data_IF_311454430201
#
_entry.id   IF_311454430201
#
_cell.length_a   1.000
_cell.length_b   1.000
_cell.length_c   1.000
_cell.angle_alpha   90.00
_cell.angle_beta   90.00
_cell.angle_gamma   90.00
#
_symmetry.space_group_name_H-M   'P 1'
#
loop_
_entity.id
_entity.type
_entity.pdbx_description
1 polymer ?
#
# COMPACT_ATOMS: atom_id res chain seq x y z
N UNK A 1 52.58 -46.57 -0.78
CA UNK A 1 51.68 -45.88 -1.06
C UNK A 1 51.27 -45.33 -2.39
N UNK A 2 50.50 -45.80 -3.20
CA UNK A 2 49.99 -45.59 -4.35
C UNK A 2 49.04 -44.61 -4.31
N UNK A 3 48.83 -42.96 -4.71
CA UNK A 3 48.03 -42.19 -5.08
C UNK A 3 46.91 -42.78 -6.11
N UNK A 4 45.26 -42.47 -5.68
CA UNK A 4 44.46 -42.88 -6.60
C UNK A 4 44.33 -42.05 -7.89
N UNK A 5 43.75 -42.19 -8.94
CA UNK A 5 43.20 -41.08 -9.53
C UNK A 5 41.95 -40.36 -9.77
N UNK A 6 41.74 -38.69 -9.87
CA UNK A 6 40.52 -38.09 -9.99
C UNK A 6 39.88 -38.88 -11.41
N UNK A 7 38.77 -39.00 -11.19
CA UNK A 7 37.55 -38.42 -11.89
C UNK A 7 36.86 -38.16 -11.91
N UNK A 8 36.85 -37.72 -13.14
CA UNK A 8 35.64 -36.54 -13.76
C UNK A 8 34.92 -37.39 -14.70
N UNK A 9 33.17 -36.86 -14.14
CA UNK A 9 31.96 -37.00 -14.93
C UNK A 9 32.26 -35.79 -15.66
N UNK A 10 31.59 -35.89 -17.19
CA UNK A 10 31.38 -34.59 -17.80
C UNK A 10 29.70 -34.23 -17.49
N UNK A 11 29.29 -33.33 -17.51
CA UNK A 11 27.96 -32.66 -17.37
C UNK A 11 27.58 -32.47 -18.49
N UNK A 12 26.77 -33.66 -19.12
CA UNK A 12 25.94 -33.51 -20.53
C UNK A 12 24.97 -32.37 -20.11
N UNK A 13 24.74 -31.07 -20.69
CA UNK A 13 23.69 -30.12 -20.85
C UNK A 13 23.00 -30.75 -21.94
N UNK A 14 21.76 -30.68 -21.12
CA UNK A 14 20.78 -30.98 -21.96
C UNK A 14 19.79 -29.68 -21.92
N UNK A 15 19.84 -28.89 -23.13
CA UNK A 15 19.02 -27.81 -23.51
C UNK A 15 17.77 -27.93 -23.67
N UNK A 16 16.76 -27.70 -23.19
CA UNK A 16 15.14 -27.72 -23.87
C UNK A 16 14.79 -26.95 -24.16
N UNK A 17 14.83 -26.67 -25.39
CA UNK A 17 13.90 -26.31 -26.59
C UNK A 17 12.71 -25.71 -26.32
N UNK A 18 11.57 -24.60 -26.37
CA UNK A 18 10.71 -24.53 -26.27
C UNK A 18 9.59 -24.92 -27.35
N UNK A 19 9.11 -25.96 -27.43
CA UNK A 19 7.79 -26.50 -28.50
C UNK A 19 7.01 -25.41 -28.21
N UNK A 20 6.78 -25.18 -29.46
CA UNK A 20 5.47 -23.83 -29.91
C UNK A 20 4.43 -24.43 -30.07
N UNK A 21 3.49 -24.04 -28.89
CA UNK A 21 1.96 -24.65 -28.79
C UNK A 21 1.10 -23.38 -29.50
N UNK A 22 1.24 -23.88 -30.97
CA UNK A 22 -0.19 -22.76 -31.79
C UNK A 22 -1.35 -23.00 -31.07
N UNK A 23 -1.44 -21.93 -30.38
CA UNK A 23 -3.21 -21.57 -29.81
C UNK A 23 -3.79 -20.84 -30.77
N UNK A 24 -4.80 -21.56 -31.17
CA UNK A 24 -5.94 -21.16 -32.28
C UNK A 24 -6.52 -20.18 -31.49
N UNK A 25 -6.33 -18.95 -32.31
CA UNK A 25 -7.43 -17.65 -32.12
C UNK A 25 -8.21 -17.67 -32.66
N UNK A 26 -9.76 -18.09 -31.97
CA UNK A 26 -11.08 -17.96 -32.47
C UNK A 26 -11.18 -16.52 -32.93
N UNK A 27 -11.81 -15.95 -34.29
CA UNK A 27 -11.86 -14.54 -34.43
C UNK A 27 -13.67 -14.19 -33.87
N UNK A 28 -13.79 -13.32 -33.21
CA UNK A 28 -14.98 -13.30 -32.94
C UNK A 28 -15.52 -12.13 -33.78
N UNK A 29 -16.31 -12.10 -34.24
CA UNK A 29 -17.26 -11.94 -35.80
C UNK A 29 -17.95 -10.13 -34.83
N UNK A 30 -17.41 -9.08 -36.30
CA UNK A 30 -18.08 -8.01 -35.83
C UNK A 30 -19.40 -7.69 -36.87
N UNK A 31 -20.44 -7.69 -35.67
CA UNK A 31 -21.89 -6.73 -36.26
C UNK A 31 -21.73 -5.73 -36.17
N UNK A 32 -22.86 -5.10 -37.62
CA UNK A 32 -22.60 -3.57 -37.81
C UNK A 32 -23.00 -2.48 -37.19
N UNK A 33 -22.94 -1.31 -38.02
CA UNK A 33 -23.18 0.14 -37.31
C UNK A 33 -24.90 0.62 -37.51
N UNK A 34 -24.85 1.44 -36.56
CA UNK A 34 -26.30 2.44 -36.70
C UNK A 34 -26.63 2.34 -34.81
N UNK A 35 -26.90 3.51 -34.56
CA UNK A 35 -27.43 4.61 -35.01
C UNK A 35 -27.94 5.73 -33.52
N UNK A 36 -28.27 6.85 -33.60
CA UNK A 36 -28.36 7.46 -32.82
C UNK A 36 -28.12 7.13 -31.15
N UNK A 37 -27.29 8.35 -30.60
CA UNK A 37 -27.66 9.41 -29.19
C UNK A 37 -27.34 10.70 -29.42
N UNK A 38 -27.49 11.17 -29.85
CA UNK A 38 -28.02 12.95 -30.00
C UNK A 38 -27.23 13.72 -28.84
N UNK A 39 -25.62 13.95 -28.93
CA UNK A 39 -25.24 14.80 -28.05
C UNK A 39 -25.95 16.16 -27.50
N UNK A 40 -26.36 15.75 -26.41
CA UNK A 40 -26.89 16.98 -25.74
C UNK A 40 -25.76 17.81 -24.51
N UNK A 41 -25.06 18.35 -25.69
CA UNK A 41 -24.47 19.39 -24.31
C UNK A 41 -25.04 20.93 -24.29
N UNK A 42 -25.20 19.91 -22.42
CA UNK A 42 -25.66 21.28 -21.88
C UNK A 42 -24.25 22.16 -21.20
N UNK A 43 -24.55 23.63 -21.90
CA UNK A 43 -23.42 24.20 -21.72
C UNK A 43 -24.38 24.95 -20.03
N UNK A 44 -23.29 24.79 -19.23
CA UNK A 44 -23.78 25.64 -17.66
C UNK A 44 -22.94 26.95 -18.26
N UNK A 45 -23.38 28.05 -18.38
CA UNK A 45 -22.74 29.27 -18.35
C UNK A 45 -22.96 29.42 -16.88
N UNK A 46 -22.01 29.07 -16.39
CA UNK A 46 -21.86 30.15 -14.75
C UNK A 46 -21.74 31.33 -14.92
N UNK A 47 -23.00 32.35 -14.65
CA UNK A 47 -22.67 33.51 -14.10
C UNK A 47 -22.09 34.18 -13.56
N UNK A 48 -20.77 34.10 -12.88
CA UNK A 48 -20.23 34.51 -12.00
C UNK A 48 -21.11 35.93 -11.49
N UNK A 49 -21.73 36.22 -10.66
CA UNK A 49 -22.51 36.99 -10.14
C UNK A 49 -21.35 37.98 -8.81
N UNK A 50 -20.77 38.94 -8.96
CA UNK A 50 -20.13 39.36 -7.63
C UNK A 50 -20.45 39.70 -6.31
N UNK A 51 -20.30 38.99 -5.27
CA UNK A 51 -20.93 38.84 -4.21
C UNK A 51 -20.79 40.07 -3.00
N UNK A 52 -22.33 40.45 -3.02
CA UNK A 52 -22.57 42.05 -2.28
C UNK A 52 -21.86 41.64 -1.10
N UNK A 53 -21.65 42.69 -0.71
CA UNK A 53 -20.65 42.98 0.95
C UNK A 53 -21.40 42.59 1.94
N UNK A 54 -22.47 41.42 2.56
CA UNK A 54 -22.80 41.43 3.80
C UNK A 54 -21.98 41.58 4.61
N UNK A 55 -21.87 42.71 5.75
CA UNK A 55 -21.40 42.28 7.26
C UNK A 55 -22.00 41.75 7.82
N UNK A 56 -21.84 40.22 7.60
CA UNK A 56 -22.24 39.25 8.80
C UNK A 56 -20.73 38.52 9.09
N UNK A 57 -20.62 38.81 10.70
CA UNK A 57 -19.61 38.37 11.47
C UNK A 57 -18.68 37.35 10.98
N UNK A 58 -17.49 37.37 10.94
CA UNK A 58 -16.78 36.01 10.63
C UNK A 58 -16.59 35.04 11.61
N UNK A 59 -17.87 33.93 11.53
CA UNK A 59 -18.05 33.36 11.96
C UNK A 59 -16.47 32.26 12.34
N UNK A 60 -15.92 32.12 13.24
CA UNK A 60 -14.95 31.63 13.88
C UNK A 60 -14.79 30.53 12.61
N UNK A 61 -13.95 29.88 12.69
CA UNK A 61 -13.24 29.04 11.41
C UNK A 61 -13.28 27.44 11.92
N UNK A 62 -14.12 26.65 13.15
CA UNK A 62 -14.25 26.37 14.41
C UNK A 62 -15.23 25.48 14.57
N UNK A 63 -16.21 25.25 13.12
CA UNK A 63 -17.21 24.42 13.12
C UNK A 63 -17.01 22.88 13.28
N UNK A 64 -15.69 22.16 12.77
CA UNK A 64 -15.14 21.20 12.96
C UNK A 64 -13.81 21.03 13.59
N UNK A 65 -13.35 21.90 15.00
CA UNK A 65 -12.20 21.65 15.76
C UNK A 65 -11.12 20.68 15.32
N UNK A 66 -9.84 20.41 15.34
CA UNK A 66 -9.30 19.09 15.74
C UNK A 66 -9.33 18.73 16.42
N UNK A 67 -9.96 17.12 16.71
CA UNK A 67 -10.12 16.30 17.47
C UNK A 67 -9.16 15.79 18.33
N UNK A 68 -7.35 16.53 18.15
CA UNK A 68 -6.41 16.71 18.60
C UNK A 68 -6.56 16.67 20.36
N UNK A 69 -7.27 18.18 20.34
CA UNK A 69 -6.93 18.57 22.30
C UNK A 69 -8.30 17.50 22.44
N UNK A 70 -8.98 17.25 22.40
CA UNK A 70 -9.94 16.69 23.02
C UNK A 70 -9.80 14.93 23.27
N UNK A 71 -9.01 14.74 21.95
CA UNK A 71 -7.73 13.59 22.37
C UNK A 71 -7.02 13.19 23.25
N UNK A 72 -6.47 14.31 23.48
CA UNK A 72 -5.21 14.38 24.48
C UNK A 72 -5.83 14.18 25.76
N UNK A 73 -6.64 14.51 25.90
CA UNK A 73 -7.59 14.88 27.59
C UNK A 73 -8.44 13.52 27.57
N UNK A 74 -8.66 12.29 26.71
CA UNK A 74 -9.29 11.35 26.96
C UNK A 74 -8.15 10.59 27.37
N UNK A 75 -7.30 10.49 26.79
CA UNK A 75 -5.76 9.44 26.48
C UNK A 75 -5.21 9.81 28.01
N UNK A 76 -5.02 10.97 28.83
CA UNK A 76 -4.83 11.25 29.88
C UNK A 76 -5.54 10.30 30.81
N UNK A 77 -7.13 10.10 30.71
CA UNK A 77 -8.46 9.49 31.62
C UNK A 77 -8.40 7.68 31.05
N UNK A 78 -7.81 7.70 30.26
CA UNK A 78 -7.98 5.98 29.80
C UNK A 78 -7.06 5.16 30.23
N UNK A 79 -7.14 4.36 30.97
CA UNK A 79 -7.03 3.37 31.71
C UNK A 79 -5.89 2.62 30.85
N UNK A 80 -7.44 1.94 30.04
CA UNK A 80 -6.57 0.61 28.97
C UNK A 80 -5.31 1.72 28.11
N UNK A 81 -5.46 2.65 27.59
CA UNK A 81 -4.80 3.65 27.04
C UNK A 81 -3.68 4.00 27.26
N UNK A 82 -3.67 4.24 28.69
CA UNK A 82 -2.21 4.54 29.37
C UNK A 82 -1.54 2.90 29.77
N UNK A 83 -2.35 1.95 29.79
CA UNK A 83 -1.18 0.32 29.82
C UNK A 83 -0.72 0.00 28.83
N UNK A 84 -1.51 0.63 27.64
CA UNK A 84 -0.84 0.12 26.28
C UNK A 84 0.06 1.45 26.07
N UNK A 85 0.30 2.38 26.47
CA UNK A 85 1.43 3.03 25.77
C UNK A 85 2.57 2.65 27.03
N UNK A 86 2.32 2.39 28.06
CA UNK A 86 3.58 2.16 28.93
C UNK A 86 3.97 0.59 28.29
N UNK A 87 3.32 -0.39 27.74
CA UNK A 87 3.94 -1.49 27.45
C UNK A 87 4.86 -1.15 26.02
N UNK A 88 4.22 0.12 25.25
CA UNK A 88 4.76 0.01 24.30
C UNK A 88 6.20 1.13 24.24
N UNK A 89 6.27 1.33 25.74
CA UNK A 89 7.11 2.47 25.70
C UNK A 89 8.54 1.26 26.48
N UNK A 90 8.09 0.33 27.08
CA UNK A 90 8.73 -0.68 28.26
C UNK A 90 9.67 -1.56 26.83
N UNK A 91 8.62 -2.26 25.89
CA UNK A 91 8.84 -3.75 24.69
C UNK A 91 9.05 -2.82 23.59
N UNK A 92 9.00 -1.72 23.43
CA UNK A 92 8.81 -1.00 22.18
C UNK A 92 8.60 -1.72 21.01
N UNK A 93 8.67 -1.14 19.97
CA UNK A 93 7.96 -1.77 18.79
C UNK A 93 9.49 -2.76 18.65
N UNK A 94 9.94 -3.42 19.53
CA UNK A 94 11.49 -4.45 19.59
C UNK A 94 11.16 -5.08 18.07
N UNK A 95 12.09 -4.84 17.10
CA UNK A 95 12.25 -5.71 16.13
C UNK A 95 12.95 -7.05 16.04
N UNK A 96 12.28 -8.31 16.16
CA UNK A 96 12.63 -9.70 16.34
C UNK A 96 13.81 -9.54 16.16
N UNK A 97 15.14 -10.05 16.60
CA UNK A 97 16.90 -10.09 15.66
C UNK A 97 16.33 -10.74 14.60
N UNK A 98 17.30 -10.41 14.19
CA UNK A 98 17.23 -11.20 12.84
C UNK A 98 17.01 -13.01 13.03
N UNK A 99 18.35 -13.21 13.86
CA UNK A 99 18.13 -14.40 14.40
C UNK A 99 16.91 -15.01 14.92
N UNK A 100 16.49 -14.76 15.37
CA UNK A 100 14.92 -14.93 15.97
C UNK A 100 13.60 -15.07 15.26
N UNK A 101 13.72 -14.00 14.18
CA UNK A 101 12.55 -13.61 13.03
C UNK A 101 13.22 -15.25 12.08
N UNK A 102 14.26 -15.10 11.86
CA UNK A 102 14.69 -16.76 10.99
C UNK A 102 14.28 -18.17 11.79
N UNK A 103 14.48 -17.94 13.42
CA UNK A 103 14.30 -19.03 13.97
C UNK A 103 12.61 -19.46 14.02
N UNK A 104 11.92 -18.23 13.97
CA UNK A 104 10.38 -18.00 13.77
C UNK A 104 10.02 -18.92 12.67
N UNK A 105 10.68 -18.64 11.37
CA UNK A 105 10.54 -19.10 10.40
C UNK A 105 10.41 -20.33 10.07
N UNK A 106 11.92 -21.01 10.50
CA UNK A 106 12.40 -22.03 10.70
C UNK A 106 11.74 -23.03 12.14
N UNK A 107 10.51 -22.39 12.66
CA UNK A 107 10.13 -23.50 13.74
C UNK A 107 8.84 -24.33 13.22
N UNK A 108 8.88 -24.12 12.29
CA UNK A 108 8.00 -25.03 11.51
C UNK A 108 9.08 -26.35 10.94
N UNK A 109 10.23 -25.89 10.62
CA UNK A 109 11.26 -27.18 10.08
C UNK A 109 11.52 -28.22 10.72
N UNK A 110 11.24 -28.31 11.93
CA UNK A 110 11.08 -29.42 12.71
C UNK A 110 9.70 -30.05 12.91
N UNK A 111 8.74 -29.71 12.22
CA UNK A 111 7.18 -30.44 12.08
C UNK A 111 7.67 -30.72 10.98
N UNK A 112 6.94 -31.86 10.82
CA UNK A 112 7.07 -32.52 9.13
C UNK A 112 6.08 -32.30 8.69
N UNK A 113 5.74 -31.13 8.42
CA UNK A 113 4.35 -30.12 7.57
C UNK A 113 5.54 -29.68 6.16
N UNK A 114 4.80 -30.40 5.08
CA UNK A 114 5.25 -29.69 3.71
C UNK A 114 5.14 -28.46 3.56
N UNK A 115 6.24 -27.58 2.56
CA UNK A 115 6.17 -26.73 2.52
C UNK A 115 4.64 -25.77 2.05
N UNK A 116 4.11 -24.88 1.96
CA UNK A 116 2.61 -24.39 1.45
C UNK A 116 2.63 -24.38 -0.12
N UNK A 117 3.60 -24.18 -0.71
CA UNK A 117 3.36 -24.43 -1.93
C UNK A 117 3.65 -25.58 -2.34
N UNK A 118 4.19 -26.46 -2.03
CA UNK A 118 4.20 -28.23 -2.02
C UNK A 118 2.49 -28.40 -1.61
N UNK A 119 2.24 -28.04 -0.06
CA UNK A 119 0.47 -28.10 -0.09
C UNK A 119 -0.43 -28.12 -1.22
N UNK A 120 -0.36 -26.85 -1.48
CA UNK A 120 -1.13 -26.26 -2.66
C UNK A 120 -1.37 -27.15 -3.82
N UNK A 121 0.23 -27.69 -4.36
CA UNK A 121 0.21 -28.49 -5.60
C UNK A 121 -0.29 -30.06 -5.61
N UNK A 122 0.05 -30.55 -3.96
CA UNK A 122 -0.52 -31.77 -3.59
C UNK A 122 -1.59 -32.01 -3.47
N UNK A 123 -2.38 -30.61 -2.51
CA UNK A 123 -4.14 -30.69 -2.89
C UNK A 123 -4.83 -30.62 -4.45
N UNK A 124 -4.36 -30.43 -5.28
CA UNK A 124 -4.83 -30.54 -6.78
C UNK A 124 -4.68 -29.31 -7.55
N UNK A 125 -4.50 -27.71 -6.74
CA UNK A 125 -4.41 -26.58 -7.25
C UNK A 125 -2.71 -26.22 -7.96
N UNK A 126 -3.18 -25.34 -9.20
CA UNK A 126 -1.76 -25.29 -9.65
C UNK A 126 -0.82 -24.06 -8.19
N UNK A 127 0.11 -23.98 -9.36
CA UNK A 127 1.19 -23.33 -8.07
C UNK A 127 1.16 -21.80 -8.19
N UNK A 128 1.39 -21.04 -6.94
CA UNK A 128 0.80 -19.90 -6.58
C UNK A 128 2.04 -19.16 -7.77
N UNK A 129 1.92 -18.74 -8.59
CA UNK A 129 2.25 -17.70 -9.10
C UNK A 129 1.75 -15.78 -9.00
N UNK A 130 3.04 -15.04 -8.72
CA UNK A 130 2.54 -13.99 -8.54
C UNK A 130 2.39 -12.84 -9.40
N UNK A 131 1.10 -12.16 -9.63
CA UNK A 131 0.90 -11.34 -10.68
C UNK A 131 1.28 -10.23 -10.53
N UNK A 132 1.44 -9.21 -11.68
CA UNK A 132 2.50 -7.33 -11.54
C UNK A 132 1.60 -7.00 -10.37
N UNK A 133 2.19 -5.96 -9.95
CA UNK A 133 1.95 -5.11 -8.73
C UNK A 133 1.19 -3.81 -9.14
N UNK A 134 -0.19 -4.19 -9.06
CA UNK A 134 -1.46 -3.15 -9.57
C UNK A 134 -1.61 -2.01 -8.29
N UNK A 135 -1.58 -2.48 -7.13
CA UNK A 135 -1.57 -1.43 -6.06
C UNK A 135 -0.61 -1.48 -5.21
N UNK A 136 -0.03 0.22 -4.71
CA UNK A 136 0.54 0.30 -4.23
C UNK A 136 0.25 0.91 -2.75
N UNK A 137 0.33 0.17 -1.57
CA UNK A 137 -0.21 0.99 -0.09
C UNK A 137 0.70 1.24 0.30
N UNK A 138 0.66 2.71 0.62
CA UNK A 138 1.62 3.13 1.80
C UNK A 138 1.31 3.70 2.57
N UNK A 139 1.94 3.30 4.04
CA UNK A 139 1.65 4.29 5.42
C UNK A 139 2.87 5.59 5.16
N UNK A 140 1.75 6.78 5.41
CA UNK A 140 2.74 7.93 5.44
C UNK A 140 2.94 8.58 6.85
N UNK A 141 2.57 8.02 7.62
CA UNK A 141 2.98 8.49 9.42
C UNK A 141 1.70 7.96 10.23
N UNK A 142 1.93 8.40 11.48
CA UNK A 142 1.35 7.13 12.78
C UNK A 142 0.65 8.73 13.34
N UNK A 143 0.83 9.75 13.51
CA UNK A 143 0.06 10.90 13.57
C UNK A 143 -1.43 11.01 13.45
N UNK A 144 -2.45 11.13 13.92
CA UNK A 144 -3.76 11.08 13.82
C UNK A 144 -4.52 11.95 14.84
N UNK A 145 -5.64 12.58 14.41
CA UNK A 145 -6.41 13.14 15.42
C UNK A 145 -6.80 12.69 16.44
N UNK A 146 -7.03 11.41 16.11
CA UNK A 146 -7.95 10.40 17.69
C UNK A 146 -6.71 9.38 17.82
N UNK A 147 -7.17 8.41 18.97
CA UNK A 147 -6.50 7.56 19.79
C UNK A 147 -7.58 6.54 19.98
N UNK A 148 -7.43 5.46 18.77
CA UNK A 148 -8.41 4.52 19.09
C UNK A 148 -8.15 3.37 19.42
N UNK A 149 -8.46 2.28 20.83
CA UNK A 149 -8.28 1.42 21.04
C UNK A 149 -7.66 -0.10 20.93
N UNK A 150 -8.40 -0.02 19.38
CA UNK A 150 -8.31 -1.15 18.42
C UNK A 150 -7.11 -0.31 17.28
N UNK A 151 -6.52 0.15 17.43
CA UNK A 151 -5.29 0.78 16.33
C UNK A 151 -4.47 0.15 16.27
N UNK A 152 -4.58 -0.73 14.96
CA UNK A 152 -3.69 -2.24 14.91
C UNK A 152 -2.44 -1.16 14.86
N UNK A 153 -1.81 -0.15 14.03
CA UNK A 153 -0.38 0.51 14.15
C UNK A 153 -0.38 1.82 15.16
N UNK A 154 -1.03 1.63 16.46
CA UNK A 154 -1.18 2.38 17.36
C UNK A 154 -0.73 3.93 16.63
N UNK A 155 -1.47 4.37 16.52
CA UNK A 155 -1.62 5.73 15.63
C UNK A 155 -1.92 6.79 16.77
N UNK A 156 -1.41 7.91 16.99
CA UNK A 156 -2.17 9.29 17.98
C UNK A 156 -1.95 10.17 17.68
N UNK A 157 -2.16 11.39 18.29
CA UNK A 157 -1.38 12.74 18.45
C UNK A 157 -0.53 13.05 18.61
N UNK A 158 -0.16 11.94 19.89
CA UNK A 158 1.47 11.67 20.27
C UNK A 158 2.56 10.78 20.09
N UNK A 159 2.54 10.48 18.20
CA UNK A 159 2.90 9.84 16.92
C UNK A 159 3.19 10.85 15.96
N UNK A 160 3.76 12.24 16.48
CA UNK A 160 4.10 13.15 15.36
C UNK A 160 5.67 13.00 15.25
N UNK A 161 6.40 12.65 14.96
CA UNK A 161 7.61 11.75 14.71
C UNK A 161 7.79 11.25 13.23
N UNK A 162 6.70 9.92 14.08
CA UNK A 162 6.59 8.74 12.66
C UNK A 162 6.04 9.41 11.59
N UNK A 163 6.81 10.48 10.70
CA UNK A 163 5.96 10.90 9.52
C UNK A 163 6.91 10.77 8.29
N UNK A 164 6.22 10.62 6.99
CA UNK A 164 6.90 10.72 5.99
C UNK A 164 7.98 11.77 5.35
N UNK A 165 9.01 11.46 5.65
CA UNK A 165 9.64 12.23 5.07
C UNK A 165 9.64 12.70 3.47
N UNK A 166 9.96 14.13 2.69
CA UNK A 166 9.68 14.50 1.51
C UNK A 166 10.56 13.49 0.55
N UNK A 167 11.69 13.32 0.80
CA UNK A 167 12.48 12.44 0.12
C UNK A 167 11.79 11.29 0.26
N UNK A 168 11.31 10.68 1.08
CA UNK A 168 10.67 9.20 1.01
C UNK A 168 9.76 8.99 -0.12
N UNK A 169 8.78 10.29 0.13
CA UNK A 169 7.31 10.57 -1.06
C UNK A 169 8.36 10.61 -2.12
N UNK A 170 8.96 11.76 -2.57
CA UNK A 170 9.64 11.44 -3.50
C UNK A 170 10.37 9.99 -4.68
N UNK A 171 10.58 9.45 -3.74
CA UNK A 171 11.36 7.87 -3.99
C UNK A 171 9.52 6.74 -4.45
N UNK A 172 8.97 7.69 -3.84
CA UNK A 172 7.84 6.74 -3.88
C UNK A 172 7.38 7.14 -5.08
N UNK A 173 7.04 8.20 -5.84
CA UNK A 173 7.12 8.63 -6.95
C UNK A 173 7.35 7.93 -8.09
N UNK A 174 9.21 8.08 -7.85
CA UNK A 174 10.01 7.26 -9.05
C UNK A 174 9.53 5.98 -8.86
N UNK A 175 9.15 5.51 -7.80
CA UNK A 175 8.56 3.80 -7.92
C UNK A 175 7.34 3.42 -8.81
N UNK A 176 6.51 4.63 -8.63
CA UNK A 176 5.48 4.44 -9.58
C UNK A 176 5.46 4.71 -10.83
N UNK A 177 6.19 6.40 -11.08
CA UNK A 177 6.58 6.32 -12.29
C UNK A 177 7.32 5.05 -12.80
N UNK A 178 8.42 3.95 -12.39
CA UNK A 178 8.77 3.53 -13.07
C UNK A 178 8.14 2.19 -13.28
N UNK A 179 7.09 2.18 -12.66
CA UNK A 179 6.19 0.81 -12.93
C UNK A 179 5.19 0.95 -13.82
N UNK A 180 5.41 2.01 -15.11
CA UNK A 180 5.14 1.78 -16.34
C UNK A 180 3.98 1.54 -16.29
N UNK A 181 2.71 2.36 -15.63
CA UNK A 181 1.62 2.16 -15.73
C UNK A 181 0.90 0.50 -15.03
N UNK A 182 1.71 -0.17 -14.46
CA UNK A 182 1.33 -1.45 -13.73
C UNK A 182 0.85 -1.15 -12.43
N UNK A 183 1.49 -0.46 -11.92
CA UNK A 183 0.66 0.51 -10.68
C UNK A 183 -0.56 1.42 -10.48
N UNK A 184 -1.43 0.92 -11.20
CA UNK A 184 -2.83 1.00 -11.40
C UNK A 184 -3.92 1.86 -9.62
N UNK A 185 -3.11 1.60 -8.96
CA UNK A 185 -3.70 2.31 -7.58
C UNK A 185 -3.09 2.77 -5.95
N UNK A 186 -2.77 3.96 -6.28
CA UNK A 186 -1.74 4.77 -4.65
C UNK A 186 -3.00 4.61 -3.70
N UNK A 187 -2.63 3.41 -2.73
CA UNK A 187 -3.48 3.77 -1.65
C UNK A 187 -2.84 4.39 -0.33
N UNK A 188 -3.42 5.56 -0.06
CA UNK A 188 -2.65 6.11 1.21
C UNK A 188 -3.17 5.88 2.20
N UNK A 189 -2.48 5.25 3.45
CA UNK A 189 -2.70 5.24 4.57
C UNK A 189 -2.38 5.35 5.59
N UNK A 190 -2.06 5.57 7.06
CA UNK A 190 -1.64 5.97 8.09
C UNK A 190 -2.52 6.44 9.07
N UNK A 191 -1.97 6.85 10.09
CA UNK A 191 -3.08 7.41 11.32
C UNK A 191 -4.23 8.36 10.59
N UNK A 192 -4.44 10.05 10.60
CA UNK A 192 -5.25 10.58 9.69
C UNK A 192 -4.44 11.42 8.44
N UNK A 193 -4.16 10.11 7.66
CA UNK A 193 -2.98 11.01 6.17
C UNK A 193 -3.30 12.23 5.72
N UNK A 194 -4.85 12.89 5.50
CA UNK A 194 -5.06 14.08 5.65
C UNK A 194 -3.90 15.12 6.06
N UNK A 195 -3.87 14.56 7.43
CA UNK A 195 -2.56 16.03 8.08
C UNK A 195 -1.21 15.59 7.79
N UNK A 196 -0.97 15.28 7.10
CA UNK A 196 0.52 14.96 6.67
C UNK A 196 0.57 16.03 5.81
N UNK A 197 1.85 16.16 5.88
CA UNK A 197 2.51 17.64 5.18
C UNK A 197 2.69 16.66 3.52
N UNK A 198 2.75 15.27 3.38
CA UNK A 198 2.84 14.57 2.22
C UNK A 198 1.82 14.27 1.69
N UNK A 199 0.81 14.13 1.94
CA UNK A 199 -0.14 13.28 1.66
C UNK A 199 -0.89 14.22 0.66
N UNK A 200 -1.15 15.79 0.18
CA UNK A 200 -1.11 16.17 -1.00
C UNK A 200 -0.49 16.51 -1.84
N UNK A 201 0.84 16.24 -1.81
CA UNK A 201 1.93 16.09 -3.09
C UNK A 201 1.92 14.86 -3.41
N UNK A 202 1.51 13.44 -2.74
CA UNK A 202 1.24 11.98 -3.21
C UNK A 202 0.27 12.33 -4.21
N UNK A 203 -0.83 12.68 -3.62
CA UNK A 203 -2.33 12.48 -4.54
C UNK A 203 -1.80 13.75 -6.06
N UNK A 204 -1.16 14.43 -5.93
CA UNK A 204 -0.63 15.42 -7.28
C UNK A 204 -0.06 14.22 -7.90
N UNK A 205 1.13 13.73 -7.45
CA UNK A 205 1.61 12.84 -8.20
C UNK A 205 1.09 11.71 -8.68
N UNK A 206 0.13 11.20 -8.24
CA UNK A 206 -0.29 9.84 -9.13
C UNK A 206 -1.08 10.51 -9.69
N UNK A 207 -2.19 11.31 -9.49
CA UNK A 207 -3.12 11.97 -10.45
C UNK A 207 -2.19 12.12 -11.66
N UNK A 208 -1.21 12.95 -11.72
CA UNK A 208 -0.04 13.42 -12.95
C UNK A 208 0.27 12.11 -13.49
N UNK A 209 0.84 10.47 -12.95
CA UNK A 209 0.93 9.72 -13.68
C UNK A 209 -0.18 8.76 -14.30
N UNK A 210 -1.21 9.31 -14.23
CA UNK A 210 -2.52 8.73 -14.69
C UNK A 210 -3.07 9.76 -16.01
N UNK A 211 -2.35 11.21 -15.92
CA UNK A 211 -2.85 12.21 -16.71
C UNK A 211 -4.55 12.29 -16.42
N UNK A 212 -4.79 12.36 -15.44
CA UNK A 212 -5.94 12.83 -14.76
C UNK A 212 -6.05 14.22 -14.51
N UNK A 213 -4.69 15.05 -14.34
CA UNK A 213 -4.76 16.53 -13.95
C UNK A 213 -3.31 17.33 -14.53
#
# INVERSE_FOLDING_TARGET
PRRAPVVTSPSTMHAIAPTSTSHLVVPRARGPRGSDRARLQRRVTARCAPPSRSTADAAPADRFGSLVQDTLRDMETDEEFQLAQRRLKEEGQAALTREERARRRRALDGLDVPHFDEFVVRNGADALVREPTTILQVNIGLYCNQACSHCHVESSPLRDREVMSKRTADRLVELIDAADGSIATLDITGGAPELMEQFRPLVLAAARSRGDV
#
